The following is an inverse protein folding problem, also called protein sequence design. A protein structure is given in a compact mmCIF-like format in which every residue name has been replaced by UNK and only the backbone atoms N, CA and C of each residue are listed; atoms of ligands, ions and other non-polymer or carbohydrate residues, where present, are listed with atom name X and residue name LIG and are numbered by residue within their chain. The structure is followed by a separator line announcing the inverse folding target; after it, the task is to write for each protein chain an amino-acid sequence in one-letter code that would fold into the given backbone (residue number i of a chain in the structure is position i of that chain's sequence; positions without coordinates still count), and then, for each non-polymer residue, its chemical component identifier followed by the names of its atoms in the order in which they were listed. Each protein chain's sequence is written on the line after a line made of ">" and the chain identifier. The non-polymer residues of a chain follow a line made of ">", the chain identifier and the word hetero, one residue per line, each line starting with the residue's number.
data_IF_264287566024
#
_entry.id   IF_264287566024
#
_cell.length_a   1.000
_cell.length_b   1.000
_cell.length_c   1.000
_cell.angle_alpha   90.00
_cell.angle_beta   90.00
_cell.angle_gamma   90.00
#
_symmetry.space_group_name_H-M   'P 1'
#
loop_
_entity.id
_entity.type
_entity.pdbx_description
1 polymer ?
#
# COMPACT_ATOMS: atom_id res chain seq x y z
N UNK A 1 10.95 15.19 11.95
CA UNK A 1 9.53 14.49 11.35
C UNK A 1 9.53 13.97 10.62
N UNK A 2 9.30 12.70 11.12
CA UNK A 2 9.44 11.50 10.01
C UNK A 2 7.86 10.68 9.98
N UNK A 3 6.99 10.70 9.58
CA UNK A 3 5.83 10.30 9.26
C UNK A 3 5.92 8.89 8.96
N UNK A 4 5.02 7.72 9.39
CA UNK A 4 4.84 6.54 8.86
C UNK A 4 4.32 6.14 7.37
N UNK A 5 3.72 7.11 6.92
CA UNK A 5 3.82 7.77 5.36
C UNK A 5 4.91 7.66 4.30
N UNK A 6 6.19 8.11 4.97
CA UNK A 6 7.10 8.12 4.08
C UNK A 6 7.98 6.59 3.98
N UNK A 7 7.47 5.54 4.94
CA UNK A 7 8.00 4.27 4.60
C UNK A 7 6.59 3.77 3.44
N UNK A 8 5.82 3.64 3.19
CA UNK A 8 4.25 3.89 2.55
C UNK A 8 4.75 4.20 1.44
N UNK A 9 5.12 5.28 1.20
CA UNK A 9 5.79 5.83 -0.57
C UNK A 9 6.65 5.42 -0.81
N UNK A 10 7.43 4.90 -0.06
CA UNK A 10 9.16 4.18 -0.57
C UNK A 10 8.71 2.85 -0.99
N UNK A 11 8.30 1.62 0.11
CA UNK A 11 8.17 0.57 0.47
C UNK A 11 7.02 -0.55 0.21
N UNK A 12 5.94 0.20 0.28
CA UNK A 12 4.63 -0.54 0.32
C UNK A 12 4.05 0.04 -1.18
N UNK A 13 3.83 1.22 -1.89
CA UNK A 13 3.23 1.76 -3.01
C UNK A 13 3.73 1.18 -3.91
N UNK A 14 5.23 1.68 -4.22
CA UNK A 14 5.63 0.96 -5.34
C UNK A 14 5.51 -0.47 -5.58
N UNK A 15 5.67 -0.99 -4.35
CA UNK A 15 5.55 -2.41 -4.44
C UNK A 15 4.49 -2.95 -4.85
N UNK A 16 3.12 -2.69 -4.26
CA UNK A 16 1.97 -3.08 -4.29
C UNK A 16 1.73 -3.10 -6.05
N UNK A 17 1.72 -1.40 -6.57
CA UNK A 17 1.62 -1.29 -8.10
C UNK A 17 2.25 -1.83 -8.92
N UNK A 18 3.26 -2.27 -8.66
CA UNK A 18 4.41 -3.13 -9.67
C UNK A 18 3.80 -4.63 -9.27
N UNK A 19 3.54 -5.24 -8.34
CA UNK A 19 2.89 -6.79 -8.30
C UNK A 19 1.24 -6.48 -8.74
N UNK A 20 0.70 -5.47 -9.03
CA UNK A 20 -0.94 -5.77 -9.39
C UNK A 20 -0.34 -5.37 -10.84
N UNK A 21 0.28 -4.37 -11.61
CA UNK A 21 0.43 -4.39 -13.08
C UNK A 21 0.85 -5.82 -13.67
N UNK A 22 1.72 -6.64 -12.53
CA UNK A 22 3.27 -7.52 -13.02
C UNK A 22 1.70 -8.77 -13.54
N UNK A 23 0.46 -9.13 -12.70
CA UNK A 23 -0.78 -9.70 -12.40
C UNK A 23 -1.25 -9.82 -13.16
N UNK A 24 -2.06 -8.62 -13.65
CA UNK A 24 -2.86 -8.00 -14.76
C UNK A 24 -2.10 -8.13 -15.94
N UNK A 25 -0.86 -8.21 -15.81
CA UNK A 25 0.06 -8.48 -17.29
C UNK A 25 -0.21 -9.88 -17.57
N UNK A 26 0.18 -10.89 -16.44
CA UNK A 26 -0.47 -12.11 -16.68
C UNK A 26 -1.67 -12.88 -16.84
N UNK A 27 -2.64 -11.75 -16.51
CA UNK A 27 -4.09 -12.12 -17.33
C UNK A 27 -4.42 -11.98 -18.21
N UNK A 28 -3.08 -11.53 -19.49
CA UNK A 28 -3.18 -10.57 -20.39
C UNK A 28 -3.55 -9.82 -20.94
N UNK A 29 -3.57 -8.95 -19.64
CA UNK A 29 -3.94 -7.24 -20.34
C UNK A 29 -2.98 -6.57 -20.84
N UNK A 30 -3.02 -5.66 -21.72
CA UNK A 30 -1.92 -4.78 -22.29
C UNK A 30 -1.85 -3.61 -21.50
N UNK A 31 -0.68 -3.05 -21.66
CA UNK A 31 -0.39 -1.99 -21.06
C UNK A 31 -1.40 -0.83 -20.83
N UNK A 32 -1.66 -0.46 -21.67
CA UNK A 32 -3.10 0.59 -22.04
C UNK A 32 -4.24 0.49 -21.39
N UNK A 33 -4.81 -0.96 -21.27
CA UNK A 33 -5.58 -1.42 -20.56
C UNK A 33 -5.27 -1.59 -18.92
N UNK A 34 -3.94 -1.77 -18.70
CA UNK A 34 -3.54 -1.55 -17.57
C UNK A 34 -3.69 -0.28 -16.91
N UNK A 35 -3.27 0.42 -17.68
CA UNK A 35 -3.26 1.97 -17.41
C UNK A 35 -4.78 2.34 -17.25
N UNK A 36 -5.46 2.31 -17.85
CA UNK A 36 -6.77 2.51 -17.96
C UNK A 36 -7.19 2.27 -16.32
N UNK A 37 -7.42 0.76 -16.00
CA UNK A 37 -7.81 0.15 -14.67
C UNK A 37 -7.07 0.77 -13.15
N UNK A 38 -5.66 0.95 -13.90
CA UNK A 38 -5.34 1.86 -12.29
C UNK A 38 -5.01 2.90 -12.16
N UNK A 39 -5.65 3.74 -13.15
CA UNK A 39 -5.91 5.29 -13.26
C UNK A 39 -4.73 5.63 -13.15
N UNK A 40 -3.61 4.97 -13.95
CA UNK A 40 -2.41 5.87 -14.17
C UNK A 40 -1.88 5.86 -16.04
N UNK A 41 -0.63 6.28 -15.81
CA UNK A 41 -0.53 6.81 -17.37
C UNK A 41 0.47 5.36 -17.85
N UNK A 42 0.16 4.93 -19.52
CA UNK A 42 0.57 3.58 -19.62
C UNK A 42 2.39 3.94 -19.30
N UNK A 43 2.61 4.86 -19.18
CA UNK A 43 4.01 5.33 -19.11
C UNK A 43 4.63 4.53 -17.74
N UNK A 44 3.74 4.72 -16.73
CA UNK A 44 4.04 4.95 -15.08
C UNK A 44 3.66 3.06 -15.26
N UNK A 45 3.03 2.47 -15.88
CA UNK A 45 2.76 0.95 -15.86
C UNK A 45 3.93 0.39 -16.70
N UNK A 46 4.15 1.12 -17.80
CA UNK A 46 5.59 0.19 -18.31
C UNK A 46 6.78 0.12 -17.78
N UNK A 47 7.17 1.45 -16.84
CA UNK A 47 8.19 1.80 -15.57
C UNK A 47 7.53 0.58 -14.40
N UNK A 48 6.45 0.41 -13.93
CA UNK A 48 6.24 -0.86 -12.83
C UNK A 48 6.55 -1.94 -13.21
N UNK A 49 6.38 -2.61 -14.54
CA UNK A 49 6.41 -3.91 -15.17
C UNK A 49 7.94 -4.09 -15.58
N UNK A 50 8.78 -2.93 -15.60
CA UNK A 50 10.41 -3.22 -15.65
C UNK A 50 11.13 -2.56 -14.46
N UNK A 51 10.34 -2.70 -13.30
CA UNK A 51 10.66 -1.91 -12.22
C UNK A 51 11.20 -3.72 -11.29
N UNK A 52 12.27 -3.78 -10.66
CA UNK A 52 12.72 -4.65 -9.93
C UNK A 52 12.45 -4.51 -8.98
N UNK A 53 11.82 -6.06 -7.87
CA UNK A 53 10.92 -5.96 -6.63
C UNK A 53 12.00 -5.66 -5.72
N UNK A 54 11.93 -4.92 -4.67
CA UNK A 54 12.71 -4.24 -3.82
C UNK A 54 11.95 -5.12 -2.23
N UNK A 55 13.22 -6.06 -1.86
CA UNK A 55 12.83 -6.68 -0.60
C UNK A 55 12.44 -5.78 0.28
N UNK A 56 10.90 -6.51 0.87
CA UNK A 56 10.40 -5.13 1.95
C UNK A 56 10.09 -6.35 2.96
N UNK A 57 9.70 -5.94 4.04
CA UNK A 57 9.59 -6.70 5.15
C UNK A 57 7.99 -7.19 5.17
N UNK A 58 7.29 -6.05 4.29
CA UNK A 58 6.08 -6.28 4.07
C UNK A 58 5.33 -7.09 2.94
N UNK A 59 6.30 -7.57 2.26
CA UNK A 59 6.10 -9.00 1.31
C UNK A 59 5.13 -9.41 0.96
N UNK A 60 4.62 -10.15 1.98
CA UNK A 60 3.47 -10.99 2.14
C UNK A 60 2.21 -10.16 2.04
N UNK A 61 2.27 -9.70 2.95
CA UNK A 61 0.90 -8.19 3.22
C UNK A 61 0.67 -7.70 1.58
N UNK A 62 1.85 -7.10 0.98
CA UNK A 62 1.69 -6.67 0.11
C UNK A 62 1.25 -7.66 -1.61
N UNK A 63 1.68 -8.64 -1.49
CA UNK A 63 1.19 -10.10 -2.12
C UNK A 63 -0.03 -10.51 -2.04
N UNK A 64 -0.84 -10.69 -0.81
CA UNK A 64 -2.41 -10.61 -0.87
C UNK A 64 -3.02 -9.46 -1.67
N UNK A 65 -2.28 -8.53 -0.51
CA UNK A 65 -3.55 -7.26 -1.32
C UNK A 65 -3.34 -6.95 -2.38
N UNK A 66 -2.08 -7.78 -2.92
CA UNK A 66 -2.76 -6.92 -4.59
C UNK A 66 -2.84 -8.30 -5.50
N UNK A 67 -3.06 -9.50 -5.44
CA UNK A 67 -3.90 -10.27 -5.96
C UNK A 67 -5.02 -9.59 -5.41
N UNK A 68 -5.70 -9.38 -4.44
CA UNK A 68 -7.09 -8.68 -4.12
C UNK A 68 -7.33 -7.69 -4.78
N UNK A 69 -6.44 -6.85 -5.22
CA UNK A 69 -6.69 -5.59 -5.66
C UNK A 69 -6.88 -5.93 -7.37
N UNK A 70 -5.95 -7.25 -7.95
CA UNK A 70 -5.58 -7.80 -9.23
C UNK A 70 -7.83 -8.51 -9.36
N UNK A 71 -8.01 -9.10 -8.74
CA UNK A 71 -9.26 -9.81 -8.72
C UNK A 71 -10.29 -9.00 -8.66
N UNK A 72 -10.18 -7.44 -7.89
CA UNK A 72 -11.34 -6.21 -7.98
C UNK A 72 -10.80 -5.36 -9.88
N UNK A 73 -9.61 -5.29 -9.88
CA UNK A 73 -9.17 -4.90 -11.03
C UNK A 73 -10.09 -5.63 -12.85
N UNK A 74 -9.66 -6.75 -12.39
CA UNK A 74 -9.87 -7.48 -13.30
C UNK A 74 -11.45 -7.43 -14.19
N UNK A 75 -12.22 -7.16 -13.12
CA UNK A 75 -13.66 -7.41 -13.48
C UNK A 75 -13.97 -5.91 -14.00
N UNK A 76 -12.92 -4.97 -13.97
CA UNK A 76 -13.86 -3.49 -14.07
C UNK A 76 -14.88 -2.87 -13.34
N UNK A 77 -15.60 -3.83 -12.66
CA UNK A 77 -16.50 -3.49 -11.63
C UNK A 77 -16.15 -2.52 -10.75
N UNK A 78 -14.99 -3.03 -9.78
CA UNK A 78 -14.84 -2.46 -8.86
C UNK A 78 -14.73 -0.43 -8.98
N UNK A 79 -15.31 -0.20 -7.87
CA UNK A 79 -15.40 1.66 -8.01
C UNK A 79 -14.00 2.00 -7.68
N UNK A 80 -13.80 3.11 -7.60
CA UNK A 80 -12.09 3.91 -7.04
C UNK A 80 -12.39 4.03 -5.73
N UNK A 81 -13.57 3.97 -5.04
CA UNK A 81 -13.33 4.01 -3.66
C UNK A 81 -13.23 2.55 -3.42
N UNK A 82 -13.61 1.74 -3.21
CA UNK A 82 -13.30 0.34 -2.80
C UNK A 82 -12.26 -0.25 -3.29
N UNK A 83 -10.97 0.41 -4.41
CA UNK A 83 -9.78 -0.08 -4.87
C UNK A 83 -9.22 0.84 -3.48
N UNK A 84 -9.63 1.99 -3.29
CA UNK A 84 -9.11 2.93 -2.32
C UNK A 84 -9.20 2.55 -0.58
N UNK A 85 -10.11 2.02 -0.44
CA UNK A 85 -10.61 1.15 0.44
C UNK A 85 -9.45 0.33 1.14
N UNK A 86 -9.56 -0.86 0.28
CA UNK A 86 -8.82 -2.04 0.30
C UNK A 86 -7.47 -1.93 0.60
N UNK A 87 -6.48 -0.79 -0.12
CA UNK A 87 -5.50 -0.34 -0.16
C UNK A 87 -5.32 0.41 1.48
N UNK A 88 -5.74 1.27 1.65
CA UNK A 88 -5.89 2.00 2.78
C UNK A 88 -6.06 1.02 3.81
N UNK A 89 -7.23 0.26 3.96
CA UNK A 89 -7.55 -0.67 5.36
C UNK A 89 -6.13 -1.45 5.59
N UNK A 90 -5.56 -1.79 4.12
CA UNK A 90 -4.29 -2.66 4.34
C UNK A 90 -3.46 -2.09 5.26
N UNK A 91 -2.89 -0.73 4.57
CA UNK A 91 -1.91 -0.07 4.56
C UNK A 91 -2.09 0.71 6.51
N UNK A 92 -3.34 0.74 6.87
CA UNK A 92 -3.62 1.15 8.05
C UNK A 92 -3.28 0.27 9.26
N UNK A 93 -3.91 -1.09 8.72
CA UNK A 93 -3.50 -2.16 9.79
C UNK A 93 -2.19 -2.40 9.77
N UNK A 94 -1.43 -2.39 8.88
CA UNK A 94 -0.35 -2.58 8.76
C UNK A 94 0.78 -1.83 10.39
N UNK A 95 0.19 -0.08 10.33
CA UNK A 95 0.29 0.48 11.28
C UNK A 95 0.08 0.34 12.60
N UNK A 96 -0.94 -0.70 12.94
CA UNK A 96 -1.10 -1.09 14.47
C UNK A 96 -0.67 -1.92 14.82
N UNK A 97 0.85 -1.93 15.43
CA UNK A 97 1.69 -2.90 16.12
C UNK A 97 2.54 -3.85 15.25
N UNK A 98 2.26 -3.78 14.28
CA UNK A 98 2.75 -4.75 12.96
C UNK A 98 3.61 -4.05 12.19
N UNK A 99 4.29 -4.65 10.80
CA UNK A 99 5.06 -4.86 10.00
C UNK A 99 5.34 -3.33 9.96
N UNK A 100 4.85 -2.36 9.69
CA UNK A 100 4.68 -0.96 9.04
C UNK A 100 5.20 -0.58 10.52
N UNK A 101 4.95 -0.41 11.53
CA UNK A 101 5.08 0.08 12.78
C UNK A 101 6.65 -0.32 13.11
N UNK A 102 7.01 -1.61 13.06
CA UNK A 102 8.53 -1.73 13.58
C UNK A 102 9.63 -1.23 12.42
N UNK A 103 8.60 -1.44 11.25
CA UNK A 103 9.92 -0.48 10.54
C UNK A 103 10.21 0.69 10.86
N UNK A 104 8.63 1.54 10.71
CA UNK A 104 8.56 2.80 11.35
C UNK A 104 9.85 2.92 12.74
N UNK A 105 9.66 2.46 14.01
CA UNK A 105 10.42 2.58 14.61
C UNK A 105 12.11 1.99 14.56
N UNK A 106 12.40 1.09 13.78
CA UNK A 106 13.85 0.75 13.20
C UNK A 106 14.41 2.28 12.05
N UNK A 107 13.48 3.18 11.70
CA UNK A 107 13.79 3.71 10.92
C UNK A 107 13.99 5.08 11.54
N UNK A 108 13.05 5.32 12.71
CA UNK A 108 13.15 6.56 13.42
C UNK A 108 13.20 5.96 14.47
N UNK A 109 14.48 5.86 15.57
CA UNK A 109 15.11 5.03 16.98
C UNK A 109 14.43 5.39 17.91
N UNK A 110 14.27 6.72 18.06
CA UNK A 110 13.84 7.56 19.10
C UNK A 110 11.83 7.35 19.63
N UNK A 111 11.48 6.99 17.96
CA UNK A 111 10.12 6.65 18.38
C UNK A 111 10.08 5.31 19.27
N UNK A 112 11.11 4.19 19.01
CA UNK A 112 11.17 3.04 19.58
C UNK A 112 11.36 3.15 21.30
N UNK A 113 11.94 4.42 21.34
CA UNK A 113 12.43 4.81 22.75
C UNK A 113 11.64 5.46 23.75
N UNK A 114 10.51 5.95 22.73
CA UNK A 114 8.99 6.69 23.39
C UNK A 114 8.08 5.32 23.57
N UNK A 115 7.95 4.51 22.65
CA UNK A 115 7.25 3.45 23.19
C UNK A 115 6.04 3.84 22.22
N UNK A 116 6.53 4.29 21.12
CA UNK A 116 4.96 4.77 20.09
C UNK A 116 3.83 4.20 20.08
N UNK A 117 2.79 4.80 20.49
CA UNK A 117 1.63 4.06 19.93
C UNK A 117 0.70 5.35 19.44
N UNK A 118 1.52 6.24 18.49
CA UNK A 118 0.47 7.18 17.97
C UNK A 118 -0.52 6.44 16.75
N UNK A 119 -0.03 5.59 15.87
CA UNK A 119 -0.93 5.14 15.03
C UNK A 119 -2.35 3.94 15.64
N UNK A 120 -1.91 3.28 16.57
CA UNK A 120 -3.29 2.71 17.55
C UNK A 120 -4.24 3.54 18.10
N UNK A 121 -3.83 5.01 18.40
CA UNK A 121 -4.37 5.62 18.79
C UNK A 121 -4.85 6.88 18.27
N UNK A 122 -4.48 7.15 16.99
CA UNK A 122 -5.22 7.63 15.83
C UNK A 122 -6.23 6.70 15.58
N UNK A 123 -5.64 5.06 15.18
CA UNK A 123 -7.03 4.64 13.86
C UNK A 123 -8.16 3.85 14.83
N UNK A 124 -7.77 4.11 16.15
CA UNK A 124 -8.40 3.51 17.25
C UNK A 124 -9.60 3.78 17.84
N UNK A 125 -10.11 5.15 17.55
CA UNK A 125 -10.84 6.20 17.98
C UNK A 125 -10.71 6.88 19.07
N UNK A 126 -9.05 6.90 19.69
CA UNK A 126 -9.07 6.74 20.95
C UNK A 126 -8.71 8.51 20.58
N UNK A 127 -9.11 9.49 19.79
CA UNK A 127 -8.82 10.54 19.91
C UNK A 127 -10.16 11.35 20.07
N UNK A 128 -9.97 12.12 21.67
CA UNK A 128 -11.54 12.90 21.95
C UNK A 128 -11.95 14.12 21.14
N UNK A 129 -10.50 14.23 19.97
CA UNK A 129 -10.69 15.77 19.20
C UNK A 129 -11.20 15.48 17.60
N UNK A 130 -11.47 14.53 17.54
CA UNK A 130 -11.92 14.60 16.12
C UNK A 130 -13.48 14.68 15.57
N UNK A 131 -14.14 14.89 16.49
CA UNK A 131 -15.62 15.59 16.51
C UNK A 131 -15.46 16.71 16.55
N UNK A 132 -15.29 17.44 15.81
CA UNK A 132 -15.86 19.06 15.59
C UNK A 132 -16.19 18.74 13.79
#
# INVERSE_FOLDING_TARGET
>A
MRPPCEIVQRDFLPVVRTFVARYLRKEGFSQTEIASRMDLTQAAVSKYLNQPVTKTRLAVEIEHLSENLTGMLKTGEATADQIVRELCSTCMKSRIGSTLCEMHQKKVPSLKAANCQVCSKLLGGRNANLAE
#
